data_IF_285527431520
#
_entry.id   IF_285527431520
#
_cell.length_a   1.000
_cell.length_b   1.000
_cell.length_c   1.000
_cell.angle_alpha   90.00
_cell.angle_beta   90.00
_cell.angle_gamma   90.00
#
_symmetry.space_group_name_H-M   'P 1'
#
loop_
_entity.id
_entity.type
_entity.pdbx_description
1 polymer ?
#
# COMPACT_ATOMS: atom_id res chain seq x y z
N UNK A 1 -0.58 -3.21 -32.16
CA UNK A 1 0.09 -4.99 -31.40
C UNK A 1 -1.50 -4.27 -29.86
N UNK A 2 -2.54 -5.28 -30.14
CA UNK A 2 -3.54 -5.29 -29.55
C UNK A 2 -2.95 -5.89 -28.01
N UNK A 3 -2.37 -5.41 -26.68
CA UNK A 3 -2.06 -6.11 -25.78
C UNK A 3 -3.29 -6.24 -25.31
N UNK A 4 -4.29 -7.42 -25.30
CA UNK A 4 -5.71 -7.63 -24.91
C UNK A 4 -4.90 -8.05 -22.92
N UNK A 5 -5.39 -6.70 -22.39
CA UNK A 5 -5.31 -6.70 -20.94
C UNK A 5 -5.90 -7.91 -20.36
N UNK A 6 -5.29 -9.02 -20.03
CA UNK A 6 -5.64 -9.83 -18.87
C UNK A 6 -6.31 -9.34 -17.81
N UNK A 7 -7.74 -9.76 -18.04
CA UNK A 7 -8.64 -9.56 -16.93
C UNK A 7 -8.31 -9.57 -15.69
N UNK A 8 -7.71 -10.53 -15.36
CA UNK A 8 -6.91 -11.08 -14.05
C UNK A 8 -6.24 -10.43 -13.45
N UNK A 9 -5.35 -10.25 -14.68
CA UNK A 9 -3.79 -8.99 -14.24
C UNK A 9 -4.48 -8.02 -13.82
N UNK A 10 -5.33 -7.51 -14.74
CA UNK A 10 -5.98 -6.18 -14.31
C UNK A 10 -6.53 -5.79 -12.49
N UNK A 11 -7.23 -7.12 -12.45
CA UNK A 11 -7.66 -7.28 -11.29
C UNK A 11 -6.84 -7.24 -9.81
N UNK A 12 -5.90 -8.04 -10.50
CA UNK A 12 -5.28 -8.21 -9.30
C UNK A 12 -4.08 -7.06 -8.75
N UNK A 13 -3.43 -6.00 -9.99
CA UNK A 13 -3.53 -5.05 -10.18
C UNK A 13 -4.39 -3.84 -9.33
N UNK A 14 -5.47 -3.25 -9.49
CA UNK A 14 -5.95 -3.11 -9.02
C UNK A 14 -6.40 -3.42 -7.24
N UNK A 15 -6.46 -4.84 -7.18
CA UNK A 15 -6.47 -5.12 -5.61
C UNK A 15 -4.92 -4.94 -4.84
N UNK A 16 -4.40 -5.05 -5.50
CA UNK A 16 -3.11 -4.33 -5.13
C UNK A 16 -2.70 -2.93 -4.60
N UNK A 17 -3.24 -1.88 -5.75
CA UNK A 17 -3.45 -0.66 -5.08
C UNK A 17 -4.35 -0.74 -3.91
N UNK A 18 -5.39 -0.79 -3.87
CA UNK A 18 -6.83 -1.14 -2.91
C UNK A 18 -5.56 -1.20 -2.09
N UNK A 19 -5.26 -2.38 -1.64
CA UNK A 19 -4.62 -2.53 -0.16
C UNK A 19 -3.48 -1.97 -0.25
N UNK A 20 -2.40 -1.29 -0.85
CA UNK A 20 -1.29 0.12 -0.49
C UNK A 20 -2.16 1.11 0.31
N UNK A 21 -3.01 0.87 -0.46
CA UNK A 21 -3.99 2.84 0.02
C UNK A 21 -4.29 2.77 1.36
N UNK A 22 -5.17 1.38 1.49
CA UNK A 22 -5.49 0.63 3.08
C UNK A 22 -4.26 0.88 4.31
N UNK A 23 -3.02 0.14 3.89
CA UNK A 23 -2.29 0.38 4.78
C UNK A 23 -1.29 1.92 5.14
N UNK A 24 -1.35 2.60 4.06
CA UNK A 24 -0.98 3.80 3.61
C UNK A 24 -1.91 4.64 4.78
N UNK A 25 -3.20 4.57 4.40
CA UNK A 25 -4.26 5.27 5.62
C UNK A 25 -4.34 4.68 7.23
N UNK A 26 -4.12 3.14 7.11
CA UNK A 26 -3.99 2.77 8.96
C UNK A 26 -2.68 3.41 9.30
N UNK A 27 -1.44 3.74 8.10
CA UNK A 27 -0.05 4.13 8.96
C UNK A 27 -0.33 5.57 9.04
N UNK A 28 -1.41 6.22 8.75
CA UNK A 28 -1.37 7.51 8.56
C UNK A 28 -2.01 7.62 9.94
N UNK A 29 -3.66 7.28 10.08
CA UNK A 29 -3.88 7.26 11.24
C UNK A 29 -3.55 6.81 12.00
N UNK A 30 -2.48 5.84 12.68
CA UNK A 30 -1.67 5.01 13.78
C UNK A 30 -0.84 7.00 14.18
N UNK A 31 0.21 7.13 13.28
CA UNK A 31 0.99 8.02 13.18
C UNK A 31 0.36 9.30 13.91
N UNK A 32 -0.82 9.35 13.31
CA UNK A 32 -1.60 10.71 13.81
C UNK A 32 -2.21 10.72 15.47
N UNK A 33 -2.11 9.50 16.00
CA UNK A 33 -2.75 9.57 17.34
C UNK A 33 -1.34 9.50 18.31
N UNK A 34 -0.38 9.70 17.65
CA UNK A 34 1.14 9.33 18.05
C UNK A 34 1.60 10.96 18.47
N UNK A 35 1.66 11.73 19.96
CA UNK A 35 1.83 12.91 19.91
C UNK A 35 3.35 12.91 19.70
N UNK A 36 3.50 14.13 19.56
CA UNK A 36 4.98 14.42 18.13
C UNK A 36 6.26 14.36 19.08
N UNK A 37 6.16 14.11 20.26
CA UNK A 37 7.44 13.95 21.18
C UNK A 37 7.63 12.48 21.63
N UNK A 38 6.47 11.34 21.38
CA UNK A 38 6.59 10.30 21.39
C UNK A 38 6.94 9.41 20.58
N UNK A 39 8.08 8.45 20.01
CA UNK A 39 8.89 8.07 19.35
C UNK A 39 7.41 7.07 18.54
N UNK A 40 7.60 7.21 16.82
CA UNK A 40 6.37 7.11 16.07
C UNK A 40 6.42 5.22 16.03
N UNK A 41 4.86 4.61 16.38
CA UNK A 41 5.18 3.01 16.34
C UNK A 41 5.75 2.41 15.52
N UNK A 42 6.32 1.01 15.71
CA UNK A 42 7.17 0.35 14.43
C UNK A 42 6.38 -0.13 13.61
N UNK A 43 4.88 -0.76 13.98
CA UNK A 43 3.84 -0.63 12.93
C UNK A 43 3.44 0.51 11.79
N UNK A 44 3.92 1.65 11.65
CA UNK A 44 3.60 2.54 11.15
C UNK A 44 4.46 2.43 10.02
N UNK A 45 5.96 2.15 10.54
CA UNK A 45 6.97 1.88 9.60
C UNK A 45 6.90 0.50 8.42
N UNK A 46 6.13 -0.53 9.13
CA UNK A 46 6.15 -1.32 8.17
C UNK A 46 4.64 -1.57 7.82
N UNK A 47 3.58 -0.75 8.11
CA UNK A 47 2.53 -0.73 7.10
C UNK A 47 3.21 0.26 6.09
N UNK A 48 3.96 1.00 5.88
CA UNK A 48 3.93 1.88 5.09
C UNK A 48 5.01 0.92 3.97
N UNK A 49 6.08 0.09 4.40
CA UNK A 49 6.74 -0.71 3.60
C UNK A 49 5.85 -1.94 2.87
N UNK A 50 4.61 -2.59 3.69
CA UNK A 50 3.79 -3.08 3.14
C UNK A 50 3.09 -2.40 1.59
N UNK A 51 2.66 -1.03 1.86
CA UNK A 51 2.22 -0.20 0.74
C UNK A 51 3.55 -0.30 0.11
N UNK A 52 4.34 -0.16 -0.04
CA UNK A 52 5.96 0.06 -0.85
C UNK A 52 5.84 -0.98 -2.07
N UNK A 53 5.79 -2.06 -0.83
CA UNK A 53 5.79 -3.32 -1.65
C UNK A 53 4.72 -4.00 -2.75
N UNK A 54 3.53 -3.24 -1.86
CA UNK A 54 2.41 -3.42 -2.91
C UNK A 54 2.03 -2.84 -4.21
N UNK A 55 2.74 -1.39 -3.97
CA UNK A 55 2.78 -0.57 -5.33
C UNK A 55 3.57 -1.36 -6.29
N UNK A 56 5.05 -1.50 -6.10
CA UNK A 56 5.99 -2.30 -6.77
C UNK A 56 5.45 -3.59 -7.36
N UNK A 57 4.56 -4.34 -6.56
CA UNK A 57 4.36 -5.78 -7.05
C UNK A 57 3.30 -5.48 -8.26
N UNK A 58 2.64 -4.23 -7.67
CA UNK A 58 1.32 -3.68 -9.25
C UNK A 58 1.80 -3.34 -10.10
N UNK A 59 2.74 -2.85 -10.30
CA UNK A 59 3.61 -1.78 -11.05
C UNK A 59 4.17 -3.15 -12.59
N UNK A 60 4.27 -4.59 -11.90
CA UNK A 60 4.45 -5.90 -12.41
C UNK A 60 3.36 -6.37 -13.45
N UNK A 61 2.12 -6.11 -12.87
CA UNK A 61 0.88 -6.73 -13.78
C UNK A 61 0.50 -5.85 -15.00
#
# INVERSE_FOLDING_TARGET
MSVTTDPVRSLVRQELLRLADLEEAAAAQEARAVPYWEPCPASVHGRRAAAHVLRADAERY
#
